data_IF_330056407765
#
_entry.id   IF_330056407765
#
_cell.length_a   1.000
_cell.length_b   1.000
_cell.length_c   1.000
_cell.angle_alpha   90.00
_cell.angle_beta   90.00
_cell.angle_gamma   90.00
#
_symmetry.space_group_name_H-M   'P 1'
#
loop_
_entity.id
_entity.type
_entity.pdbx_description
1 polymer ?
#
# COMPACT_ATOMS: atom_id res chain seq x y z
N UNK A 1 19.48 7.38 -7.58
CA UNK A 1 17.81 7.58 -9.01
C UNK A 1 18.76 8.05 -10.22
N UNK A 2 19.80 8.62 -10.26
CA UNK A 2 20.30 9.19 -11.80
C UNK A 2 20.59 8.23 -12.42
N UNK A 3 21.30 7.06 -12.16
CA UNK A 3 22.38 5.95 -12.71
C UNK A 3 21.14 4.94 -12.89
N UNK A 4 19.70 4.85 -11.97
CA UNK A 4 18.79 3.88 -12.49
C UNK A 4 17.89 4.48 -13.40
N UNK A 5 17.86 6.00 -13.74
CA UNK A 5 17.21 6.13 -15.04
C UNK A 5 17.58 6.33 -15.97
N UNK A 6 19.14 6.54 -16.47
CA UNK A 6 19.95 6.02 -17.28
C UNK A 6 20.13 4.81 -17.37
N UNK A 7 20.31 3.54 -16.94
CA UNK A 7 19.92 2.44 -16.76
C UNK A 7 18.71 1.67 -17.80
N UNK A 8 17.77 2.28 -17.33
CA UNK A 8 16.01 2.69 -18.26
C UNK A 8 16.27 2.96 -19.26
N UNK A 9 16.75 4.51 -19.60
CA UNK A 9 16.41 4.93 -20.58
C UNK A 9 17.70 4.07 -21.94
N UNK A 10 18.78 3.56 -21.29
CA UNK A 10 19.71 2.59 -22.11
C UNK A 10 19.32 1.10 -22.57
N UNK A 11 18.48 0.98 -21.70
CA UNK A 11 17.74 -0.39 -21.91
C UNK A 11 16.49 -0.84 -22.87
N UNK A 12 16.09 0.50 -22.31
CA UNK A 12 14.27 0.45 -22.71
C UNK A 12 13.60 1.59 -23.21
N UNK A 13 14.48 2.54 -23.50
CA UNK A 13 13.95 3.77 -24.31
C UNK A 13 12.80 4.50 -23.32
N UNK A 14 12.39 3.79 -22.13
CA UNK A 14 11.40 4.78 -21.49
C UNK A 14 11.25 5.96 -21.01
N UNK A 15 10.53 7.16 -20.49
CA UNK A 15 10.97 7.99 -20.15
C UNK A 15 10.49 8.00 -18.54
N UNK A 16 11.29 8.18 -17.69
CA UNK A 16 11.55 8.34 -16.62
C UNK A 16 11.57 9.68 -15.93
N UNK A 17 11.41 11.02 -16.64
CA UNK A 17 11.33 12.40 -16.41
C UNK A 17 10.01 12.71 -15.04
N UNK A 18 9.04 11.42 -15.21
CA UNK A 18 7.89 11.72 -13.98
C UNK A 18 8.10 10.60 -12.51
N UNK A 19 8.95 9.92 -12.20
CA UNK A 19 9.31 9.01 -11.43
C UNK A 19 10.22 10.13 -10.60
N UNK A 20 9.74 10.19 -9.16
CA UNK A 20 10.91 10.68 -8.20
C UNK A 20 11.08 9.95 -7.27
N UNK A 21 11.95 10.08 -6.75
CA UNK A 21 12.66 10.03 -5.26
C UNK A 21 12.18 10.29 -4.52
N UNK A 22 10.84 10.15 -2.93
CA UNK A 22 10.48 10.26 -2.24
C UNK A 22 11.18 9.97 -1.01
N UNK A 23 11.11 10.79 0.05
CA UNK A 23 10.84 9.76 1.63
C UNK A 23 9.24 10.26 1.96
N UNK A 24 9.35 9.08 2.44
CA UNK A 24 7.96 8.68 3.27
C UNK A 24 8.16 8.11 4.72
N UNK A 25 7.41 9.07 5.28
CA UNK A 25 6.73 8.57 6.94
C UNK A 25 5.23 7.97 6.81
N UNK A 26 5.21 6.71 7.58
CA UNK A 26 4.06 6.54 7.45
C UNK A 26 3.30 7.18 8.68
N UNK A 27 3.83 7.19 10.09
CA UNK A 27 3.28 7.65 10.93
C UNK A 27 2.61 6.49 11.87
N UNK A 28 1.34 6.96 12.27
CA UNK A 28 0.90 5.79 13.05
C UNK A 28 -0.15 5.44 12.25
N UNK A 29 -0.62 3.88 12.07
CA UNK A 29 -1.25 3.30 11.37
C UNK A 29 -1.82 1.77 11.97
N UNK A 30 -2.86 1.59 11.63
CA UNK A 30 -2.86 0.14 11.77
C UNK A 30 -3.23 -0.63 10.47
N UNK A 31 -2.33 -1.80 10.56
CA UNK A 31 -1.97 -2.20 9.81
C UNK A 31 -2.38 -3.50 9.87
N UNK A 32 -2.74 -4.58 9.13
CA UNK A 32 -2.83 -5.92 8.58
C UNK A 32 -2.57 -6.59 7.27
N UNK A 33 -2.48 -7.91 7.12
CA UNK A 33 -2.28 -8.69 5.88
C UNK A 33 -3.78 -9.34 5.92
N UNK A 34 -4.06 -8.65 4.08
CA UNK A 34 -5.17 -9.09 3.13
C UNK A 34 -4.55 -10.64 2.36
N UNK A 35 -5.21 -11.65 3.01
CA UNK A 35 -5.22 -12.83 2.29
C UNK A 35 -6.13 -12.96 0.66
N UNK A 36 -6.03 -12.86 -0.28
CA UNK A 36 -7.12 -13.23 -1.35
C UNK A 36 -6.99 -12.04 -2.55
N UNK A 37 -7.80 -12.18 -2.99
CA UNK A 37 -8.01 -11.58 -4.22
C UNK A 37 -8.29 -10.03 -4.10
N UNK A 38 -7.21 -9.25 -4.98
CA UNK A 38 -7.29 -7.81 -4.90
C UNK A 38 -8.69 -7.53 -4.85
N UNK A 39 -9.63 -7.49 -5.78
CA UNK A 39 -11.00 -6.84 -5.48
C UNK A 39 -11.75 -7.31 -4.33
N UNK A 40 -11.39 -8.10 -3.27
CA UNK A 40 -11.65 -8.56 -2.30
C UNK A 40 -11.05 -7.25 -1.07
N UNK A 41 -10.44 -6.75 -1.08
CA UNK A 41 -9.59 -6.16 -0.28
C UNK A 41 -10.29 -5.03 0.60
N UNK A 42 -11.51 -5.03 0.50
CA UNK A 42 -12.56 -4.12 0.77
C UNK A 42 -13.29 -4.37 1.93
N UNK A 43 -13.04 -5.24 2.22
CA UNK A 43 -13.69 -6.21 3.89
C UNK A 43 -12.41 -6.03 4.49
N UNK A 44 -11.02 -5.92 4.24
CA UNK A 44 -10.13 -5.21 5.61
C UNK A 44 -9.84 -4.32 5.40
N UNK A 45 -10.54 -2.69 4.74
CA UNK A 45 -11.14 -1.73 4.92
C UNK A 45 -12.15 -1.89 6.49
N UNK A 46 -12.78 -2.28 6.06
CA UNK A 46 -14.21 -2.07 7.15
C UNK A 46 -13.31 -2.52 7.87
N UNK A 47 -12.82 -4.22 8.37
CA UNK A 47 -12.12 -4.46 9.36
C UNK A 47 -11.41 -3.47 10.29
N UNK A 48 -10.28 -2.76 9.32
CA UNK A 48 -9.52 -1.49 9.69
C UNK A 48 -10.56 -0.20 10.68
N UNK A 49 -11.39 -0.01 9.96
CA UNK A 49 -12.33 1.05 10.22
C UNK A 49 -12.93 0.89 11.79
N UNK A 50 -13.64 -0.34 11.47
CA UNK A 50 -14.13 -0.95 12.76
C UNK A 50 -13.30 -0.74 13.94
N UNK A 51 -11.95 -1.28 13.78
CA UNK A 51 -10.95 -1.83 14.91
C UNK A 51 -9.99 -0.45 15.07
N UNK A 52 -10.21 0.86 14.35
CA UNK A 52 -9.58 2.20 14.89
C UNK A 52 -10.68 2.67 15.58
N UNK A 53 -11.97 2.72 15.56
CA UNK A 53 -13.44 3.39 16.18
C UNK A 53 -13.33 2.58 17.72
N UNK A 54 -13.58 1.18 17.72
CA UNK A 54 -13.11 0.45 18.95
C UNK A 54 -11.75 1.24 19.78
N UNK A 55 -10.28 1.34 19.29
CA UNK A 55 -9.70 1.68 19.75
C UNK A 55 -10.00 3.95 20.20
N UNK A 56 -11.02 4.09 19.86
CA UNK A 56 -11.11 5.72 19.90
C UNK A 56 -10.20 6.70 18.61
N UNK A 57 -9.68 5.59 17.81
CA UNK A 57 -9.05 6.75 16.60
C UNK A 57 -9.81 6.70 15.53
N UNK A 58 -9.78 7.57 14.64
CA UNK A 58 -10.29 8.45 13.47
C UNK A 58 -8.88 8.10 12.11
N UNK A 59 -9.64 7.45 11.10
CA UNK A 59 -8.64 7.54 10.06
C UNK A 59 -8.26 8.80 9.51
N UNK A 60 -6.74 9.28 9.57
CA UNK A 60 -6.09 10.46 9.22
C UNK A 60 -5.83 11.06 7.76
N UNK A 61 -6.24 10.43 6.95
CA UNK A 61 -5.30 9.84 5.41
C UNK A 61 -5.76 9.22 4.53
N UNK A 62 -5.00 8.61 3.23
CA UNK A 62 -5.63 7.82 2.55
C UNK A 62 -4.91 6.44 2.54
N UNK A 63 -5.05 5.55 2.66
CA UNK A 63 -4.33 4.23 3.07
C UNK A 63 -3.50 3.96 2.07
N UNK A 64 -2.87 3.02 2.26
CA UNK A 64 -1.73 2.15 1.55
C UNK A 64 -1.81 1.02 1.54
N UNK A 65 -1.62 0.13 0.02
CA UNK A 65 -1.79 -0.92 -0.08
C UNK A 65 -0.40 -1.40 -0.46
N UNK A 66 0.55 -2.35 0.22
CA UNK A 66 1.94 -3.37 -0.22
C UNK A 66 1.41 -4.17 -0.94
N UNK A 67 1.13 -4.45 -2.31
CA UNK A 67 1.30 -5.80 -2.96
C UNK A 67 2.61 -6.96 -2.68
N UNK A 68 2.41 -7.53 -1.95
CA UNK A 68 3.44 -8.55 -1.70
C UNK A 68 3.56 -9.55 -2.91
N UNK A 69 2.70 -9.91 -3.70
CA UNK A 69 2.57 -11.19 -4.79
C UNK A 69 2.83 -10.81 -5.91
N UNK A 70 3.68 -11.27 -7.25
CA UNK A 70 3.27 -10.83 -8.26
C UNK A 70 1.89 -11.68 -8.75
N UNK A 71 0.70 -10.95 -9.23
CA UNK A 71 -0.35 -11.94 -9.84
C UNK A 71 -0.76 -12.57 -10.84
N UNK A 72 0.74 -12.56 -11.88
CA UNK A 72 1.16 -13.27 -12.92
C UNK A 72 1.39 -14.66 -12.48
N UNK A 73 2.28 -14.86 -10.82
CA UNK A 73 2.48 -16.02 -10.21
C UNK A 73 1.75 -16.61 -9.00
N UNK A 74 1.12 -16.14 -8.78
CA UNK A 74 0.30 -16.81 -7.07
C UNK A 74 -1.12 -16.31 -7.49
N UNK A 75 -1.66 -17.46 -6.93
CA UNK A 75 -3.00 -18.02 -7.54
C UNK A 75 -3.83 -16.86 -6.81
N UNK A 76 -5.13 -16.29 -6.92
CA UNK A 76 -5.78 -15.24 -6.13
C UNK A 76 -6.12 -15.84 -4.68
N UNK A 77 -6.60 -17.00 -4.39
CA UNK A 77 -6.67 -17.29 -2.72
C UNK A 77 -5.20 -17.14 -1.94
N UNK A 78 -3.88 -16.92 -2.90
CA UNK A 78 -2.57 -16.91 -1.87
C UNK A 78 -2.27 -15.46 -2.30
N UNK A 79 -2.62 -14.48 -2.82
CA UNK A 79 -2.09 -13.30 -3.29
C UNK A 79 -2.25 -12.48 -1.66
N UNK A 80 -0.92 -11.95 -1.29
CA UNK A 80 -0.62 -11.17 -0.08
C UNK A 80 -0.53 -9.47 -0.41
N UNK A 81 -1.29 -8.80 0.44
CA UNK A 81 -1.69 -7.40 0.46
C UNK A 81 -1.24 -6.76 2.05
N UNK A 82 -0.11 -5.74 2.47
CA UNK A 82 -0.91 -5.49 3.48
C UNK A 82 -1.14 -4.16 3.12
N UNK A 83 -1.94 -3.85 4.19
CA UNK A 83 -2.83 -2.39 4.18
C UNK A 83 -2.56 -1.82 5.52
N UNK A 84 -2.63 -0.44 5.38
CA UNK A 84 -2.11 0.32 5.89
C UNK A 84 -3.11 1.44 5.89
N UNK A 85 -4.10 1.46 7.18
CA UNK A 85 -5.03 2.56 7.31
C UNK A 85 -4.38 3.66 8.54
N UNK A 86 -3.92 4.72 7.79
CA UNK A 86 -3.33 6.25 9.19
C UNK A 86 -4.51 6.48 9.63
N UNK A 87 -4.16 6.58 11.36
CA UNK A 87 -4.84 6.77 12.17
C UNK A 87 -4.27 8.21 13.38
N UNK A 88 -5.56 8.62 13.90
CA UNK A 88 -5.17 9.34 15.06
C UNK A 88 -5.96 9.58 15.82
N UNK A 89 -5.81 9.74 16.86
CA UNK A 89 -6.97 10.36 18.10
C UNK A 89 -7.95 10.75 17.77
N UNK A 90 -9.13 10.05 18.04
CA UNK A 90 -10.37 10.99 17.93
C UNK A 90 -10.46 12.09 18.93
N UNK A 91 -10.84 13.12 18.23
CA UNK A 91 -11.18 14.59 19.23
C UNK A 91 -12.58 14.55 19.15
#
# INVERSE_FOLDING_TARGET
MQQAREAVLKRKELDTSAVKRVRFEEGRCLQTIHIGPYDQVGATYDLLLEQAAQQGLAPSGAAHEIYLSDPRRVPPDKLKTIVRLPVEEMR
#
